data_IF_801323822461
#
_entry.id   IF_801323822461
#
_cell.length_a   1.000
_cell.length_b   1.000
_cell.length_c   1.000
_cell.angle_alpha   90.00
_cell.angle_beta   90.00
_cell.angle_gamma   90.00
#
_symmetry.space_group_name_H-M   'P 1'
#
loop_
_entity.id
_entity.type
_entity.pdbx_description
1 polymer ?
#
# COMPACT_ATOMS: atom_id res chain seq x y z
N UNK A 1 -17.56 -19.89 -8.46
CA UNK A 1 -17.94 -18.87 -7.35
C UNK A 1 -17.85 -17.35 -8.15
N UNK A 2 -18.26 -16.35 -8.18
CA UNK A 2 -18.81 -15.26 -8.89
C UNK A 2 -17.63 -14.34 -7.86
N UNK A 3 -16.59 -13.89 -8.05
CA UNK A 3 -15.67 -13.27 -7.20
C UNK A 3 -15.52 -11.64 -7.59
N UNK A 4 -16.50 -10.82 -6.68
CA UNK A 4 -16.32 -9.65 -7.16
C UNK A 4 -15.18 -9.11 -6.24
N UNK A 5 -14.31 -7.97 -6.97
CA UNK A 5 -13.45 -7.92 -6.49
C UNK A 5 -13.28 -6.23 -5.95
N UNK A 6 -12.68 -6.06 -4.62
CA UNK A 6 -12.92 -4.37 -4.21
C UNK A 6 -11.72 -4.12 -4.54
N UNK A 7 -11.38 -2.73 -5.42
CA UNK A 7 -10.35 -1.97 -5.47
C UNK A 7 -11.10 -0.55 -3.79
N UNK A 8 -9.86 -0.44 -3.01
CA UNK A 8 -9.73 1.11 -2.67
C UNK A 8 -9.06 2.04 -3.50
N UNK A 9 -10.39 2.91 -3.71
CA UNK A 9 -9.69 3.80 -4.93
C UNK A 9 -9.25 5.06 -4.76
N UNK A 10 -8.47 5.54 -3.27
CA UNK A 10 -7.52 6.51 -3.12
C UNK A 10 -5.95 6.40 -4.14
N UNK A 11 -5.89 5.66 -4.54
CA UNK A 11 -4.93 5.47 -5.26
C UNK A 11 -5.36 6.11 -6.61
N UNK A 12 -6.05 5.65 -7.10
CA UNK A 12 -6.72 6.94 -8.18
C UNK A 12 -6.62 8.32 -8.58
N UNK A 13 -7.12 8.64 -7.35
CA UNK A 13 -7.23 10.32 -7.31
C UNK A 13 -5.38 10.83 -7.05
N UNK A 14 -4.79 9.95 -6.13
CA UNK A 14 -2.97 10.26 -5.81
C UNK A 14 -3.29 11.23 -5.20
N UNK A 15 -3.69 11.71 -4.20
CA UNK A 15 -3.56 12.75 -3.37
C UNK A 15 -5.22 12.48 -1.97
N UNK A 16 -5.51 11.67 -2.13
CA UNK A 16 -6.65 11.15 -1.25
C UNK A 16 -7.56 12.73 -1.02
N UNK A 17 -7.70 13.01 -2.17
CA UNK A 17 -8.70 14.48 -2.25
C UNK A 17 -10.28 13.84 -2.59
N UNK A 18 -10.94 12.58 -2.97
CA UNK A 18 -12.16 11.96 -2.75
C UNK A 18 -12.02 10.66 -2.01
N UNK A 19 -13.01 10.13 -1.83
CA UNK A 19 -13.61 8.68 -1.36
C UNK A 19 -14.12 8.00 -2.29
N UNK A 20 -13.73 6.63 -3.06
CA UNK A 20 -14.64 5.93 -3.78
C UNK A 20 -14.42 4.72 -3.69
N UNK A 21 -15.13 3.63 -4.43
CA UNK A 21 -14.56 2.42 -4.74
C UNK A 21 -15.05 2.09 -5.85
N UNK A 22 -14.85 1.28 -6.35
CA UNK A 22 -15.17 0.41 -7.79
C UNK A 22 -15.71 -1.24 -7.50
N UNK A 23 -16.42 -1.50 -7.63
CA UNK A 23 -17.02 -3.46 -8.06
C UNK A 23 -16.40 -3.85 -9.28
N UNK A 24 -16.18 -4.88 -9.86
CA UNK A 24 -15.58 -5.38 -11.00
C UNK A 24 -15.95 -7.00 -10.63
N UNK A 25 -16.58 -7.08 -11.70
CA UNK A 25 -17.34 -8.79 -11.77
C UNK A 25 -17.68 -9.00 -13.39
N UNK A 26 -18.45 -9.52 -13.37
CA UNK A 26 -18.79 -10.63 -14.28
C UNK A 26 -20.67 -9.50 -15.24
N UNK A 27 -20.43 -9.39 -16.25
CA UNK A 27 -21.33 -8.48 -17.02
C UNK A 27 -22.81 -8.87 -15.89
N UNK A 28 -23.14 -10.41 -15.95
CA UNK A 28 -24.30 -11.06 -15.48
C UNK A 28 -24.42 -9.97 -13.98
N UNK A 29 -23.09 -10.26 -12.80
CA UNK A 29 -23.02 -9.81 -11.77
C UNK A 29 -23.33 -7.98 -11.29
N UNK A 30 -22.79 -7.57 -12.42
CA UNK A 30 -22.48 -6.53 -12.55
C UNK A 30 -24.60 -6.16 -12.70
N UNK A 31 -25.08 -6.42 -13.73
CA UNK A 31 -25.95 -5.96 -14.11
C UNK A 31 -27.32 -6.45 -13.08
N UNK A 32 -27.32 -7.84 -12.75
CA UNK A 32 -28.17 -8.41 -12.25
C UNK A 32 -28.07 -8.06 -10.35
N UNK A 33 -26.96 -8.04 -9.97
CA UNK A 33 -26.93 -7.58 -8.73
C UNK A 33 -26.36 -6.33 -8.14
N UNK A 34 -25.24 -5.96 -8.74
CA UNK A 34 -24.51 -4.80 -8.29
C UNK A 34 -25.30 -3.42 -8.45
N UNK A 35 -25.56 -3.44 -9.94
CA UNK A 35 -26.38 -1.81 -10.53
C UNK A 35 -27.95 -2.30 -9.80
N UNK A 36 -28.80 -2.54 -9.22
CA UNK A 36 -29.91 -2.79 -9.02
C UNK A 36 -30.09 -2.39 -7.61
N UNK A 37 -28.41 -2.76 -6.90
CA UNK A 37 -28.27 -2.87 -5.40
C UNK A 37 -28.22 -0.91 -5.22
N UNK A 38 -27.01 -0.58 -5.92
CA UNK A 38 -26.57 1.02 -6.04
C UNK A 38 -27.93 1.53 -6.45
N UNK A 39 -28.43 1.18 -7.12
CA UNK A 39 -30.00 2.35 -7.81
C UNK A 39 -30.69 2.79 -6.73
N UNK A 40 -31.17 1.52 -5.81
CA UNK A 40 -31.99 1.58 -4.68
C UNK A 40 -31.82 2.26 -3.26
N UNK A 41 -30.11 1.74 -2.91
CA UNK A 41 -29.74 2.17 -1.70
C UNK A 41 -28.92 3.94 -1.68
N UNK A 42 -29.09 4.43 -2.88
CA UNK A 42 -28.38 6.15 -3.42
C UNK A 42 -27.09 6.27 -3.09
N UNK A 43 -25.91 4.57 -3.02
CA UNK A 43 -24.41 4.46 -2.88
C UNK A 43 -23.78 5.26 -4.16
N UNK A 44 -24.54 5.93 -5.24
CA UNK A 44 -24.25 6.67 -6.14
C UNK A 44 -23.11 7.93 -5.79
N UNK A 45 -22.00 7.72 -6.42
CA UNK A 45 -20.70 8.46 -6.10
C UNK A 45 -21.02 10.30 -6.97
N UNK A 46 -21.10 11.44 -6.20
CA UNK A 46 -21.50 12.50 -6.69
C UNK A 46 -20.57 12.92 -7.56
N UNK A 47 -21.15 13.62 -9.08
CA UNK A 47 -20.47 14.34 -10.15
C UNK A 47 -18.90 14.77 -9.54
N UNK A 48 -18.87 15.72 -8.76
CA UNK A 48 -17.71 16.14 -8.25
C UNK A 48 -16.65 15.00 -7.92
N UNK A 49 -16.82 13.98 -7.05
CA UNK A 49 -16.10 12.83 -6.94
C UNK A 49 -15.46 12.41 -8.04
N UNK A 50 -16.52 12.07 -9.13
CA UNK A 50 -16.59 11.17 -10.06
C UNK A 50 -15.47 12.29 -10.91
N UNK A 51 -15.42 13.40 -11.31
CA UNK A 51 -14.65 14.32 -12.29
C UNK A 51 -13.34 13.76 -11.70
N UNK A 52 -13.09 14.69 -10.07
CA UNK A 52 -11.85 14.18 -9.45
C UNK A 52 -10.61 12.86 -9.86
N UNK A 53 -11.87 11.93 -9.75
CA UNK A 53 -10.97 10.29 -9.83
C UNK A 53 -11.07 10.16 -11.41
N UNK A 54 -11.61 10.73 -12.10
CA UNK A 54 -11.54 11.09 -13.61
C UNK A 54 -10.39 11.46 -13.94
N UNK A 55 -10.24 12.50 -13.59
CA UNK A 55 -8.59 13.50 -13.95
C UNK A 55 -7.85 12.38 -13.10
N UNK A 56 -7.65 11.37 -12.29
CA UNK A 56 -6.83 10.64 -11.44
C UNK A 56 -6.20 10.16 -12.37
N UNK A 57 -7.30 9.37 -12.96
CA UNK A 57 -6.99 8.32 -14.01
C UNK A 57 -6.13 9.08 -14.87
N UNK A 58 -6.07 10.22 -15.66
CA UNK A 58 -4.95 9.97 -16.59
C UNK A 58 -3.44 10.16 -16.66
N UNK A 59 -3.21 9.74 -15.04
CA UNK A 59 -2.10 10.15 -15.28
C UNK A 59 -1.74 8.78 -14.24
N UNK A 60 -2.58 7.73 -13.89
CA UNK A 60 -2.28 6.56 -12.80
C UNK A 60 -1.47 5.40 -13.26
N UNK A 61 -1.40 5.20 -14.58
CA UNK A 61 -0.29 4.30 -14.74
C UNK A 61 0.86 4.83 -14.85
N UNK A 62 1.37 5.92 -15.39
CA UNK A 62 2.54 6.72 -14.84
C UNK A 62 2.47 6.65 -13.70
N UNK A 63 2.22 7.38 -12.69
CA UNK A 63 2.43 7.26 -11.20
C UNK A 63 2.68 5.62 -10.78
N UNK A 64 1.76 4.79 -10.96
CA UNK A 64 2.03 3.74 -10.48
C UNK A 64 2.92 3.07 -10.89
N UNK A 65 3.91 3.27 -11.89
CA UNK A 65 4.84 2.78 -12.39
C UNK A 65 6.03 3.14 -12.00
N UNK A 66 6.40 4.28 -12.14
CA UNK A 66 7.52 5.33 -11.29
C UNK A 66 7.14 4.80 -9.52
N UNK A 67 5.98 4.96 -9.16
CA UNK A 67 6.40 4.51 -7.58
C UNK A 67 6.38 2.79 -7.65
N UNK A 68 6.20 2.14 -7.89
CA UNK A 68 7.02 0.52 -8.34
C UNK A 68 8.32 0.05 -8.86
N UNK A 69 8.77 1.29 -9.11
CA UNK A 69 10.12 1.26 -9.54
C UNK A 69 11.16 1.38 -8.14
N UNK A 70 10.96 2.91 -7.77
CA UNK A 70 11.03 3.15 -6.31
C UNK A 70 10.81 2.40 -5.41
N UNK A 71 9.62 1.82 -5.49
CA UNK A 71 9.54 0.49 -4.00
C UNK A 71 10.47 -1.03 -4.38
N UNK A 72 10.71 -1.48 -5.97
CA UNK A 72 11.75 -2.29 -6.03
C UNK A 72 13.40 -2.02 -5.67
N UNK A 73 13.67 -0.68 -5.67
CA UNK A 73 15.04 0.14 -5.12
C UNK A 73 14.59 0.20 -3.62
N UNK A 74 13.79 0.38 -3.05
CA UNK A 74 13.47 0.60 -1.26
C UNK A 74 13.92 -0.73 -1.10
N UNK A 75 12.93 -1.71 -1.49
CA UNK A 75 12.58 -2.96 -1.23
C UNK A 75 14.03 -4.09 -1.32
N UNK A 76 14.57 -3.41 -2.18
CA UNK A 76 16.25 -4.37 -2.52
C UNK A 76 17.36 -3.43 -1.24
N UNK A 77 17.44 -2.32 -1.09
CA UNK A 77 17.95 -1.35 -0.09
C UNK A 77 17.63 -1.78 1.39
N UNK A 78 16.15 -2.27 1.76
CA UNK A 78 16.04 -2.72 2.93
C UNK A 78 16.68 -4.32 3.12
N UNK A 79 16.13 -4.93 2.10
CA UNK A 79 16.80 -6.42 1.95
C UNK A 79 18.21 -6.51 2.55
N UNK A 80 18.92 -5.79 2.43
CA UNK A 80 20.37 -5.64 2.80
C UNK A 80 20.91 -4.93 3.93
N UNK A 81 19.67 -4.57 4.19
CA UNK A 81 20.29 -3.71 5.96
C UNK A 81 19.96 -4.79 7.55
N UNK A 82 21.03 -4.86 7.51
CA UNK A 82 21.21 -5.40 8.86
C UNK A 82 20.15 -5.89 10.15
N UNK A 83 19.60 -4.16 10.15
CA UNK A 83 19.02 -3.98 11.11
C UNK A 83 17.07 -4.66 10.91
N UNK A 84 17.12 -4.80 9.53
CA UNK A 84 15.78 -5.79 8.92
C UNK A 84 15.87 -6.88 8.89
N UNK A 85 14.71 -7.29 9.69
CA UNK A 85 15.00 -9.13 9.58
C UNK A 85 14.08 -9.54 8.50
N UNK A 86 12.75 -8.93 7.91
CA UNK A 86 12.20 -9.60 6.90
C UNK A 86 11.87 -8.38 5.87
N UNK A 87 11.96 -8.73 4.55
CA UNK A 87 11.42 -8.13 3.49
C UNK A 87 10.37 -8.79 2.99
N UNK A 88 8.60 -7.88 2.81
CA UNK A 88 7.66 -8.60 1.85
C UNK A 88 7.25 -7.77 0.85
N UNK A 89 8.20 -8.38 -0.21
CA UNK A 89 7.78 -7.28 -1.71
C UNK A 89 7.46 -8.28 -2.47
N UNK A 90 6.50 -8.16 -3.48
CA UNK A 90 6.59 -9.11 -4.66
C UNK A 90 7.67 -9.08 -5.58
N UNK A 91 7.76 -7.79 -6.13
CA UNK A 91 8.88 -7.79 -7.26
C UNK A 91 10.19 -7.66 -6.47
N UNK A 92 10.73 -8.44 -5.30
CA UNK A 92 12.35 -8.98 -4.76
C UNK A 92 11.96 -10.74 -5.24
N UNK A 93 13.76 -11.03 -6.09
CA UNK A 93 13.26 -12.13 -6.42
C UNK A 93 13.08 -13.35 -5.20
N UNK A 94 13.51 -12.87 -3.88
CA UNK A 94 13.89 -13.88 -3.28
C UNK A 94 11.95 -14.05 -2.74
N UNK A 95 11.15 -13.00 -2.89
CA UNK A 95 9.53 -13.43 -2.45
C UNK A 95 9.02 -15.08 -3.30
N UNK A 96 8.70 -15.50 -2.37
CA UNK A 96 7.76 -16.41 -2.57
C UNK A 96 6.64 -16.87 -4.61
N UNK A 97 6.22 -15.69 -4.22
CA UNK A 97 5.43 -15.23 -5.21
C UNK A 97 5.54 -14.55 -6.33
N UNK A 98 7.64 -14.18 -6.70
CA UNK A 98 7.48 -13.11 -7.33
C UNK A 98 7.24 -13.38 -8.92
N UNK A 99 7.79 -15.00 -9.17
CA UNK A 99 6.95 -14.70 -10.53
C UNK A 99 5.39 -14.91 -10.78
N UNK A 100 4.84 -15.03 -9.94
CA UNK A 100 3.44 -15.21 -9.89
C UNK A 100 2.88 -13.39 -10.08
N UNK A 101 3.34 -13.10 -9.21
CA UNK A 101 3.26 -11.06 -9.36
C UNK A 101 3.74 -10.51 -10.85
N UNK A 102 5.06 -11.14 -11.04
CA UNK A 102 5.35 -10.45 -11.99
C UNK A 102 4.34 -10.75 -13.64
N UNK A 103 3.83 -12.20 -13.63
CA UNK A 103 3.55 -12.66 -14.56
C UNK A 103 1.92 -11.70 -14.66
N UNK A 104 1.46 -11.46 -13.43
CA UNK A 104 -0.08 -10.67 -13.70
C UNK A 104 -0.05 -9.51 -13.27
N UNK A 105 0.86 -8.74 -13.16
CA UNK A 105 1.00 -7.31 -12.60
C UNK A 105 1.87 -6.84 -13.46
N UNK A 106 3.08 -7.13 -13.77
CA UNK A 106 4.41 -7.03 -14.06
C UNK A 106 5.28 -6.79 -13.47
N UNK A 107 4.75 -5.85 -12.45
CA UNK A 107 5.50 -5.61 -11.39
C UNK A 107 5.06 -6.13 -10.15
N UNK A 108 5.82 -5.34 -8.87
CA UNK A 108 5.63 -5.80 -7.75
C UNK A 108 4.67 -4.96 -7.10
N UNK A 109 4.26 -3.98 -7.52
CA UNK A 109 3.54 -2.79 -7.12
C UNK A 109 3.85 -2.19 -6.32
N UNK A 110 3.41 -1.31 -5.51
CA UNK A 110 3.91 0.08 -4.65
C UNK A 110 3.53 0.24 -2.94
N UNK A 111 3.64 -1.26 -2.78
CA UNK A 111 3.62 -1.49 -1.40
C UNK A 111 4.86 -1.98 -0.52
N UNK A 112 5.73 -1.84 0.19
CA UNK A 112 6.67 -2.47 0.53
C UNK A 112 6.44 -2.81 2.37
N UNK A 113 6.50 -4.10 2.51
CA UNK A 113 6.34 -4.32 4.13
C UNK A 113 7.73 -5.15 4.76
N UNK A 114 8.14 -4.68 5.90
CA UNK A 114 9.35 -4.76 6.31
C UNK A 114 9.19 -4.87 7.60
N UNK A 115 9.72 -5.62 8.82
CA UNK A 115 9.98 -5.90 9.88
C UNK A 115 11.41 -5.23 10.66
N UNK A 116 11.43 -4.34 11.51
CA UNK A 116 12.45 -4.07 12.17
C UNK A 116 13.09 -5.04 13.35
N UNK A 117 14.47 -5.54 13.39
CA UNK A 117 14.60 -5.91 14.53
C UNK A 117 14.29 -5.24 16.36
N UNK A 118 14.22 -5.51 17.03
CA UNK A 118 13.91 -4.95 18.13
C UNK A 118 12.29 -4.98 18.65
N UNK A 119 11.33 -4.73 17.97
CA UNK A 119 9.84 -4.96 17.51
C UNK A 119 9.36 -3.67 17.70
N UNK A 120 8.27 -3.93 18.55
CA UNK A 120 7.53 -1.97 18.72
C UNK A 120 8.09 -0.73 18.66
N UNK A 121 8.82 -0.77 19.89
CA UNK A 121 9.27 0.46 20.53
C UNK A 121 10.40 0.53 19.52
N UNK A 122 11.24 0.04 18.37
CA UNK A 122 12.54 0.24 16.93
C UNK A 122 11.59 0.70 16.39
N UNK A 123 10.08 -0.20 15.66
CA UNK A 123 9.27 0.20 14.39
C UNK A 123 9.01 1.77 15.40
N UNK A 124 8.71 2.43 16.39
CA UNK A 124 7.86 3.84 16.63
C UNK A 124 9.17 4.74 16.65
N UNK A 125 10.17 4.04 17.37
CA UNK A 125 11.51 5.21 17.01
C UNK A 125 12.03 5.48 15.29
N UNK A 126 11.42 4.44 14.82
CA UNK A 126 11.99 4.71 12.81
C UNK A 126 10.94 5.49 12.33
N UNK A 127 9.29 5.30 12.79
CA UNK A 127 8.72 5.73 12.24
C UNK A 127 8.64 7.74 12.84
N UNK A 128 9.20 7.58 14.72
CA UNK A 128 9.22 9.16 14.30
C UNK A 128 10.30 9.66 14.17
N UNK A 129 11.12 9.28 13.30
CA UNK A 129 12.98 9.49 12.84
C UNK A 129 12.03 9.99 11.43
N UNK A 130 11.21 9.42 10.70
CA UNK A 130 10.91 9.75 9.35
C UNK A 130 11.20 11.29 9.03
N UNK A 131 11.03 11.83 7.98
CA UNK A 131 11.02 13.34 7.79
C UNK A 131 10.34 13.57 6.15
N UNK A 132 10.57 12.80 5.13
CA UNK A 132 10.09 12.74 3.97
C UNK A 132 8.79 11.85 3.96
N UNK A 133 9.00 10.52 4.20
CA UNK A 133 7.88 9.85 4.52
C UNK A 133 6.87 10.53 5.92
N UNK A 134 5.65 10.13 5.49
CA UNK A 134 4.46 10.56 6.31
C UNK A 134 3.75 9.37 7.13
N UNK A 135 3.37 10.19 7.81
CA UNK A 135 2.51 8.25 8.91
C UNK A 135 1.33 8.67 9.15
N UNK A 136 1.00 7.80 8.06
CA UNK A 136 -0.98 7.66 7.68
C UNK A 136 -0.98 6.01 7.59
N UNK A 137 -2.82 6.35 7.92
CA UNK A 137 -2.98 4.40 7.94
C UNK A 137 -3.85 4.70 5.87
N UNK A 138 -3.36 4.84 5.45
CA UNK A 138 -3.89 5.30 3.97
C UNK A 138 -2.69 4.50 3.09
N UNK A 139 -2.97 4.52 1.56
CA UNK A 139 -1.65 4.22 0.79
C UNK A 139 -2.31 4.40 -0.70
N UNK A 140 -1.37 4.41 -1.46
CA UNK A 140 -1.38 5.10 -2.99
C UNK A 140 -1.49 6.43 -2.96
N UNK A 141 -1.03 7.03 -2.27
CA UNK A 141 -0.78 8.69 -2.46
C UNK A 141 0.31 8.99 -3.21
N UNK A 142 0.68 10.53 -4.00
CA UNK A 142 1.59 10.26 -4.57
C UNK A 142 2.62 10.69 -3.52
N UNK A 143 2.01 10.31 -1.96
CA UNK A 143 3.49 10.74 -1.14
C UNK A 143 3.48 9.49 -0.48
N UNK A 144 5.06 9.62 -0.19
CA UNK A 144 5.03 8.15 0.44
C UNK A 144 4.76 8.30 1.82
N UNK A 145 4.23 7.41 2.46
CA UNK A 145 3.71 6.61 3.95
C UNK A 145 3.68 5.92 4.69
N UNK A 146 4.11 5.76 5.62
CA UNK A 146 4.26 4.68 6.25
C UNK A 146 3.27 4.79 7.32
N UNK A 147 2.89 3.21 8.00
CA UNK A 147 2.33 2.97 8.62
C UNK A 147 2.67 1.43 9.72
N UNK A 148 1.99 1.65 11.08
CA UNK A 148 2.51 0.55 12.23
C UNK A 148 1.28 -0.34 12.34
N UNK A 149 1.07 -1.17 11.68
CA UNK A 149 -0.27 -2.38 11.45
C UNK A 149 -0.71 -2.56 12.79
N UNK A 150 0.20 -3.12 13.74
CA UNK A 150 -0.01 -4.16 14.44
C UNK A 150 -0.56 -2.93 15.74
N UNK A 151 -0.74 -1.29 15.49
CA UNK A 151 -1.32 -0.66 16.42
C UNK A 151 -2.46 0.20 15.74
N UNK A 152 -2.50 -0.08 14.75
CA UNK A 152 -3.09 1.21 13.53
C UNK A 152 -4.36 0.39 12.99
N UNK A 153 -3.85 -0.34 11.68
CA UNK A 153 -5.00 -0.79 10.72
C UNK A 153 -5.45 -2.18 11.13
N UNK A 154 -4.69 -2.65 12.22
CA UNK A 154 -4.90 -4.05 12.38
C UNK A 154 -5.02 -4.27 14.12
N UNK A 155 -4.89 -3.26 14.72
CA UNK A 155 -5.09 -3.60 16.02
C UNK A 155 -6.57 -3.96 16.84
N UNK A 156 -7.62 -3.87 16.25
CA UNK A 156 -8.94 -4.96 16.81
C UNK A 156 -8.67 -6.02 16.78
N UNK A 157 -7.71 -6.81 15.54
CA UNK A 157 -7.73 -8.10 15.64
C UNK A 157 -6.90 -8.83 17.29
N UNK A 158 -7.40 -9.74 17.55
CA UNK A 158 -6.95 -10.64 18.03
C UNK A 158 -5.36 -11.29 18.13
N UNK A 159 -4.86 -11.25 19.19
CA UNK A 159 -3.11 -11.98 18.51
C UNK A 159 -3.21 -13.19 17.70
N UNK A 160 -3.70 -14.35 17.85
CA UNK A 160 -3.38 -14.88 16.89
C UNK A 160 -4.04 -15.03 15.35
N UNK A 161 -4.86 -14.00 15.31
CA UNK A 161 -5.17 -13.79 14.20
C UNK A 161 -3.76 -12.72 13.17
N UNK A 162 -3.40 -11.78 14.25
CA UNK A 162 -2.43 -11.07 13.98
C UNK A 162 -1.11 -11.83 13.78
N UNK A 163 -0.96 -12.78 13.93
CA UNK A 163 0.26 -13.89 13.91
C UNK A 163 0.14 -14.75 12.41
N UNK A 164 -1.40 -15.12 12.53
CA UNK A 164 -1.64 -15.55 11.21
C UNK A 164 -1.28 -14.76 10.21
N UNK A 165 -1.60 -13.83 9.86
CA UNK A 165 -1.58 -12.57 9.19
C UNK A 165 0.21 -12.06 9.11
N UNK A 166 1.24 -12.84 9.76
CA UNK A 166 2.26 -12.16 10.17
C UNK A 166 2.56 -10.63 10.60
N UNK A 167 1.62 -10.23 11.19
CA UNK A 167 1.52 -8.74 11.81
C UNK A 167 2.52 -9.04 13.29
N UNK A 168 3.40 -8.88 13.22
CA UNK A 168 4.32 -8.45 14.32
C UNK A 168 4.61 -7.52 14.60
N UNK A 169 5.29 -6.99 16.05
CA UNK A 169 5.51 -5.61 16.69
C UNK A 169 6.10 -4.65 15.87
N UNK A 170 7.04 -5.43 15.29
CA UNK A 170 8.38 -4.72 14.14
C UNK A 170 7.84 -4.72 13.00
N UNK A 171 7.07 -4.79 12.54
CA UNK A 171 6.47 -4.72 10.90
C UNK A 171 5.72 -3.20 10.90
N UNK A 172 6.46 -2.54 9.34
CA UNK A 172 6.24 -1.36 8.97
C UNK A 172 5.55 -2.01 7.73
N UNK A 173 4.41 -1.08 7.23
CA UNK A 173 3.94 -0.98 5.79
C UNK A 173 4.16 0.41 4.58
N UNK A 174 4.79 0.44 4.40
CA UNK A 174 5.35 1.44 3.32
C UNK A 174 4.75 1.64 2.48
N UNK A 175 3.84 2.82 1.73
CA UNK A 175 2.98 2.75 0.27
C UNK A 175 4.02 3.90 -0.25
N UNK A 176 4.92 3.68 -1.16
CA UNK A 176 6.01 4.73 -1.98
C UNK A 176 5.43 5.41 -2.61
N UNK A 177 5.84 6.82 -2.68
CA UNK A 177 5.02 7.81 -3.46
C UNK A 177 6.01 8.33 -4.54
N UNK A 178 5.62 9.43 -4.67
CA UNK A 178 6.71 10.21 -5.91
C UNK A 178 7.80 10.90 -5.85
N UNK A 179 8.18 10.89 -5.16
CA UNK A 179 9.79 11.77 -4.44
C UNK A 179 10.69 10.81 -4.98
N UNK A 180 11.77 11.72 -4.88
CA UNK A 180 13.01 11.37 -5.35
C UNK A 180 13.01 9.82 -4.64
N UNK A 181 13.69 8.59 -5.60
CA UNK A 181 13.69 7.50 -4.80
C UNK A 181 15.47 7.20 -3.71
N UNK A 182 16.36 8.06 -3.96
CA UNK A 182 17.16 7.77 -3.41
C UNK A 182 17.54 9.27 -2.13
N UNK A 183 16.16 9.92 -1.86
CA UNK A 183 16.36 10.84 -1.08
C UNK A 183 14.85 10.06 0.07
N UNK A 184 14.31 9.04 -0.53
CA UNK A 184 13.69 8.22 0.35
C UNK A 184 14.58 6.91 0.74
N UNK A 185 15.14 6.52 0.03
CA UNK A 185 16.11 5.32 0.93
C UNK A 185 17.27 6.41 1.83
N UNK A 186 17.48 7.21 1.13
CA UNK A 186 17.96 8.11 2.45
C UNK A 186 17.60 8.29 4.21
N UNK A 187 16.13 8.71 3.81
CA UNK A 187 15.47 9.08 4.93
C UNK A 187 15.25 7.77 5.82
N UNK A 188 14.68 6.49 5.11
CA UNK A 188 14.70 5.38 5.67
C UNK A 188 15.90 4.55 6.04
N UNK A 189 17.10 4.70 5.47
CA UNK A 189 18.60 4.19 6.34
C UNK A 189 18.36 5.51 7.42
N UNK A 190 18.04 6.50 7.41
CA UNK A 190 18.79 7.63 8.35
C UNK A 190 17.89 7.33 9.71
N UNK A 191 16.47 6.66 9.43
CA UNK A 191 15.83 6.75 10.53
C UNK A 191 15.40 5.18 11.36
N UNK A 192 16.33 3.79 10.35
CA UNK A 192 16.83 2.58 10.76
C UNK A 192 17.95 2.94 12.16
N UNK A 193 18.87 4.16 11.21
CA UNK A 193 19.74 4.10 12.61
C UNK A 193 19.36 4.54 13.61
N UNK A 194 18.34 4.84 14.20
CA UNK A 194 17.92 5.20 15.46
C UNK A 194 17.07 4.38 16.11
N UNK A 195 16.47 3.28 15.38
CA UNK A 195 15.71 2.23 15.48
C UNK A 195 16.25 1.52 16.99
#
# INVERSE_FOLDING_TARGET
RQHARHALVGGVDGQGRALGGVICGTKEFVRKVAEPYLKHTGAAMSPFTAWIMLNGMATLDLRCRAMADAALTIAQALEKDDRVSKVIYPGLASHPQHALATAQMGSGGTLVTFEIKGGKEAAFKFCNALEIVKISNNLGDAKSIATHPATTTHQRLPQPQKDALGITPGLIRLSVGLEDVDDLVADLTRALSVA
#
